data_IF_701994943326
#
_entry.id   IF_701994943326
#
_cell.length_a   1.000
_cell.length_b   1.000
_cell.length_c   1.000
_cell.angle_alpha   90.00
_cell.angle_beta   90.00
_cell.angle_gamma   90.00
#
_symmetry.space_group_name_H-M   'P 1'
#
loop_
_entity.id
_entity.type
_entity.pdbx_description
1 polymer ?
#
# COMPACT_ATOMS: atom_id res chain seq x y z
N UNK A 1 -33.26 -1.36 1.23
CA UNK A 1 -32.50 -2.19 0.18
C UNK A 1 -31.83 -3.17 0.60
N UNK A 2 -31.50 -4.52 -0.01
CA UNK A 2 -30.23 -4.84 0.34
C UNK A 2 -29.19 -4.60 -0.48
N UNK A 3 -28.00 -4.86 -0.10
CA UNK A 3 -26.75 -4.28 -0.73
C UNK A 3 -26.89 -5.65 -2.21
N UNK A 4 -26.07 -4.75 -3.27
CA UNK A 4 -26.26 -5.34 -4.47
C UNK A 4 -25.35 -6.57 -4.60
N UNK A 5 -25.93 -7.60 -4.91
CA UNK A 5 -25.25 -8.80 -4.92
C UNK A 5 -25.10 -9.52 -6.82
N UNK A 6 -25.65 -8.37 -7.32
CA UNK A 6 -25.34 -9.02 -9.02
C UNK A 6 -24.80 -8.21 -9.56
N UNK A 7 -24.02 -8.32 -10.62
CA UNK A 7 -22.66 -7.73 -11.53
C UNK A 7 -23.13 -7.08 -11.99
N UNK A 8 -22.92 -5.55 -11.81
CA UNK A 8 -23.50 -4.00 -12.82
C UNK A 8 -22.30 -3.87 -13.48
N UNK A 9 -21.87 -3.10 -14.64
CA UNK A 9 -20.70 -2.52 -15.12
C UNK A 9 -20.72 -1.35 -14.42
N UNK A 10 -21.46 -0.66 -13.94
CA UNK A 10 -22.00 0.99 -13.25
C UNK A 10 -21.01 0.74 -11.81
N UNK A 11 -21.27 -0.49 -11.30
CA UNK A 11 -20.76 -0.89 -9.36
C UNK A 11 -19.12 -1.09 -9.90
N UNK A 12 -18.83 -2.04 -10.76
CA UNK A 12 -17.72 -2.38 -11.50
C UNK A 12 -16.80 -1.21 -11.13
N UNK A 13 -17.42 0.12 -12.61
CA UNK A 13 -16.50 0.89 -12.48
C UNK A 13 -16.12 1.82 -11.29
N UNK A 14 -17.62 1.96 -10.38
CA UNK A 14 -17.49 2.96 -9.21
C UNK A 14 -16.81 2.30 -8.26
N UNK A 15 -16.37 0.92 -8.27
CA UNK A 15 -15.48 0.01 -7.00
C UNK A 15 -13.92 0.47 -7.99
N UNK A 16 -13.92 0.19 -9.08
CA UNK A 16 -12.30 0.70 -9.93
C UNK A 16 -11.96 2.11 -9.34
N UNK A 17 -12.73 3.23 -9.92
CA UNK A 17 -12.45 4.55 -9.63
C UNK A 17 -11.90 5.15 -7.92
N UNK A 18 -12.99 4.19 -6.68
CA UNK A 18 -12.44 4.53 -5.52
C UNK A 18 -11.52 3.57 -5.56
N UNK A 19 -10.82 3.02 -5.75
CA UNK A 19 -9.50 1.70 -5.54
C UNK A 19 -8.46 2.90 -6.10
N UNK A 20 -8.37 3.41 -7.27
CA UNK A 20 -7.51 4.44 -8.15
C UNK A 20 -7.32 5.42 -7.48
N UNK A 21 -8.71 5.82 -6.57
CA UNK A 21 -8.03 7.09 -5.41
C UNK A 21 -7.22 6.69 -4.20
N UNK A 22 -6.96 5.59 -3.71
CA UNK A 22 -6.18 5.06 -3.02
C UNK A 22 -7.33 4.35 -1.95
N UNK A 23 -8.28 4.19 -2.08
CA UNK A 23 -9.01 3.55 -1.00
C UNK A 23 -9.28 2.21 -0.87
N UNK A 24 -9.30 1.98 0.02
CA UNK A 24 -9.12 0.39 -0.21
C UNK A 24 -10.57 -0.69 -0.21
N UNK A 25 -10.65 -1.98 -0.57
CA UNK A 25 -11.73 -2.42 -1.14
C UNK A 25 -12.57 -2.91 0.11
N UNK A 26 -12.27 -2.63 1.52
CA UNK A 26 -12.86 -3.04 2.75
C UNK A 26 -13.44 -1.85 3.08
N UNK A 27 -13.13 -0.39 2.72
CA UNK A 27 -13.58 0.82 3.52
C UNK A 27 -15.10 0.89 2.49
N UNK A 28 -14.85 0.49 0.76
CA UNK A 28 -15.66 0.64 -0.13
C UNK A 28 -16.88 -0.17 0.24
N UNK A 29 -16.80 -1.62 0.55
CA UNK A 29 -17.39 -2.42 1.05
C UNK A 29 -18.47 -2.11 2.46
N UNK A 30 -18.29 -1.25 2.81
CA UNK A 30 -18.73 -0.80 3.74
C UNK A 30 -20.13 -0.06 3.95
N UNK A 31 -20.01 0.37 2.41
CA UNK A 31 -21.32 1.30 2.05
C UNK A 31 -22.51 0.22 1.68
N UNK A 32 -23.70 0.79 2.04
CA UNK A 32 -24.86 -0.16 1.97
C UNK A 32 -25.33 -0.31 -0.01
N UNK A 33 -24.67 0.27 -0.52
CA UNK A 33 -24.71 0.61 -1.45
C UNK A 33 -23.43 0.26 -3.03
N UNK A 34 -22.83 -0.86 -1.98
CA UNK A 34 -21.86 -1.78 -2.76
C UNK A 34 -21.70 -2.63 -2.40
N UNK A 35 -21.34 -3.66 -2.97
CA UNK A 35 -21.59 -5.16 -2.94
C UNK A 35 -20.26 -5.60 -1.53
N UNK A 36 -20.65 -6.61 -0.72
CA UNK A 36 -19.96 -6.91 0.27
C UNK A 36 -18.68 -7.52 -0.20
N UNK A 37 -17.15 -7.71 0.22
CA UNK A 37 -15.81 -7.74 -0.41
C UNK A 37 -15.73 -9.21 -0.83
N UNK A 38 -16.71 -10.15 -0.47
CA UNK A 38 -16.72 -11.56 -0.37
C UNK A 38 -17.44 -11.39 -2.42
N UNK A 39 -18.19 -10.63 -2.67
CA UNK A 39 -18.84 -10.95 -3.43
C UNK A 39 -18.19 -10.28 -4.68
N UNK A 40 -17.71 -8.61 -4.67
CA UNK A 40 -16.32 -8.78 -5.43
C UNK A 40 -15.30 -9.47 -6.04
N UNK A 41 -14.73 -10.19 -4.58
CA UNK A 41 -13.53 -11.33 -4.77
C UNK A 41 -14.70 -12.26 -5.72
N UNK A 42 -15.68 -12.68 -6.15
CA UNK A 42 -16.15 -13.80 -6.58
C UNK A 42 -16.47 -13.19 -8.05
N UNK A 43 -16.48 -11.57 -8.44
CA UNK A 43 -16.59 -10.95 -9.67
C UNK A 43 -15.71 -10.92 -10.27
N UNK A 44 -14.32 -11.22 -9.34
CA UNK A 44 -13.09 -10.78 -10.28
C UNK A 44 -12.28 -12.11 -10.49
N UNK A 45 -13.12 -12.75 -9.89
CA UNK A 45 -12.48 -14.46 -10.37
C UNK A 45 -13.35 -15.42 -12.18
N UNK A 46 -14.81 -14.60 -11.43
CA UNK A 46 -15.56 -14.49 -12.83
C UNK A 46 -15.39 -13.91 -13.94
N UNK A 47 -15.05 -12.78 -13.48
CA UNK A 47 -15.03 -11.70 -14.47
C UNK A 47 -13.32 -11.09 -14.92
N UNK A 48 -12.89 -11.71 -16.06
CA UNK A 48 -11.44 -11.23 -16.44
C UNK A 48 -11.74 -9.92 -16.74
N UNK A 49 -12.04 -9.20 -17.60
CA UNK A 49 -12.52 -7.64 -18.12
C UNK A 49 -12.63 -6.51 -16.58
N UNK A 50 -12.93 -6.93 -16.01
CA UNK A 50 -13.23 -6.70 -14.28
C UNK A 50 -12.10 -6.40 -13.50
N UNK A 51 -11.02 -8.10 -13.89
CA UNK A 51 -10.43 -8.26 -12.68
C UNK A 51 -9.00 -7.11 -13.61
N UNK A 52 -9.18 -7.17 -14.63
CA UNK A 52 -8.03 -6.31 -15.53
C UNK A 52 -8.29 -4.70 -15.12
N UNK A 53 -9.26 -4.27 -14.89
CA UNK A 53 -9.60 -3.30 -14.88
C UNK A 53 -9.19 -2.50 -13.22
N UNK A 54 -9.25 -3.66 -12.27
CA UNK A 54 -9.35 -3.51 -10.73
C UNK A 54 -7.37 -3.80 -10.52
N UNK A 55 -6.82 -4.89 -11.43
CA UNK A 55 -5.46 -4.35 -10.92
C UNK A 55 -5.21 -3.50 -12.07
N UNK A 56 -4.90 -2.37 -12.77
CA UNK A 56 -4.57 -1.06 -13.47
C UNK A 56 -5.26 -0.14 -12.07
N UNK A 57 -6.81 0.01 -11.60
CA UNK A 57 -6.55 0.61 -10.91
C UNK A 57 -5.88 0.67 -9.44
N UNK A 58 -5.77 -0.79 -8.81
CA UNK A 58 -4.68 -0.79 -8.05
C UNK A 58 -3.12 -0.13 -8.11
N UNK A 59 -3.00 -0.44 -9.19
CA UNK A 59 -1.67 0.20 -9.34
C UNK A 59 -1.76 1.69 -9.69
N UNK A 60 -2.80 2.42 -9.92
CA UNK A 60 -2.98 3.73 -9.75
C UNK A 60 -3.08 4.30 -8.66
N UNK A 61 -4.25 3.63 -7.56
CA UNK A 61 -4.20 3.71 -6.11
C UNK A 61 -2.98 3.70 -5.26
N UNK A 62 -1.86 2.84 -5.40
CA UNK A 62 -0.37 2.21 -4.78
C UNK A 62 0.38 3.84 -5.66
N UNK A 63 -0.08 4.83 -6.33
CA UNK A 63 0.55 6.05 -6.51
C UNK A 63 0.22 7.31 -5.75
N UNK A 64 -1.74 7.41 -5.39
CA UNK A 64 -2.07 7.96 -4.90
C UNK A 64 -1.84 8.10 -3.23
N UNK A 65 -1.52 6.60 -2.88
CA UNK A 65 -0.92 6.40 -1.77
C UNK A 65 0.23 6.88 -1.02
N UNK A 66 1.45 6.84 -2.56
CA UNK A 66 2.92 7.01 -1.73
C UNK A 66 2.37 8.98 -1.95
N UNK A 67 1.71 9.74 -2.90
CA UNK A 67 2.27 11.19 -2.81
C UNK A 67 0.90 11.52 -1.42
N UNK A 68 0.16 10.27 -0.91
CA UNK A 68 -0.21 11.00 0.28
C UNK A 68 0.89 11.25 1.28
N UNK A 69 1.83 10.10 1.53
CA UNK A 69 3.18 10.37 2.14
C UNK A 69 3.26 11.56 2.22
N UNK A 70 3.77 12.60 0.97
CA UNK A 70 4.57 13.87 0.76
C UNK A 70 3.62 14.88 1.49
N UNK A 71 2.44 14.47 1.30
CA UNK A 71 1.39 15.43 1.61
C UNK A 71 1.15 15.48 3.30
N UNK A 72 0.97 14.28 3.95
CA UNK A 72 1.22 14.06 5.16
C UNK A 72 2.48 14.67 6.16
N UNK A 73 3.69 14.66 5.19
CA UNK A 73 4.69 14.87 5.67
C UNK A 73 5.44 16.17 5.67
N UNK A 74 4.44 17.11 4.57
CA UNK A 74 4.81 18.64 4.78
C UNK A 74 3.29 19.63 5.38
N UNK A 75 2.52 18.57 5.35
CA UNK A 75 1.79 19.14 7.11
C UNK A 75 2.37 19.65 7.99
N UNK A 76 2.34 20.82 8.52
CA UNK A 76 2.52 20.85 9.76
C UNK A 76 1.93 21.30 10.19
N UNK A 77 0.63 21.72 10.00
CA UNK A 77 -0.80 22.75 10.44
C UNK A 77 -0.90 22.37 12.07
N UNK A 78 -0.51 20.95 12.49
CA UNK A 78 -0.86 21.05 13.77
C UNK A 78 0.27 20.32 14.68
N UNK A 79 1.18 20.72 14.13
CA UNK A 79 2.78 19.99 14.61
C UNK A 79 3.03 21.10 16.07
N UNK A 80 2.03 21.83 16.16
CA UNK A 80 2.18 23.10 17.79
C UNK A 80 1.23 22.61 17.98
N UNK A 81 0.85 23.19 19.42
CA UNK A 81 -0.20 23.28 20.34
C UNK A 81 0.20 24.45 21.40
N UNK A 82 -1.17 25.13 21.56
CA UNK A 82 -1.15 26.50 22.47
C UNK A 82 -1.44 25.79 23.91
N UNK A 83 -0.11 26.27 24.77
CA UNK A 83 -0.31 25.53 26.04
C UNK A 83 -1.19 26.10 26.83
N UNK A 84 -2.14 26.21 27.88
CA UNK A 84 -2.66 26.61 28.52
C UNK A 84 -2.35 26.11 29.80
N UNK A 85 -1.72 26.65 30.50
CA UNK A 85 -1.30 26.60 32.71
C UNK A 85 -2.04 27.78 33.35
N UNK A 86 -2.86 27.12 33.99
CA UNK A 86 -3.10 28.22 34.78
C UNK A 86 -2.26 28.62 36.01
N UNK A 87 -1.50 28.11 35.97
CA UNK A 87 -0.24 28.36 37.45
C UNK A 87 1.18 28.44 36.74
N UNK A 88 1.56 28.98 35.57
CA UNK A 88 2.19 29.55 34.89
C UNK A 88 2.13 30.63 33.90
N UNK A 89 3.09 31.74 34.36
CA UNK A 89 3.30 32.67 33.44
C UNK A 89 3.79 32.49 31.85
N UNK A 90 3.77 31.19 31.48
CA UNK A 90 4.34 31.21 30.44
C UNK A 90 3.14 30.52 29.18
N UNK A 91 2.42 31.25 28.94
CA UNK A 91 1.32 31.30 27.80
C UNK A 91 2.52 30.66 26.16
N UNK A 92 2.23 29.75 25.75
CA UNK A 92 3.08 29.39 24.85
C UNK A 92 3.51 28.36 23.52
N UNK A 93 3.66 28.21 22.46
CA UNK A 93 3.05 27.19 21.98
C UNK A 93 4.71 25.98 22.21
N UNK A 94 3.80 25.05 22.16
CA UNK A 94 4.84 23.59 22.26
C UNK A 94 4.92 22.74 21.06
N UNK A 95 5.61 21.58 20.99
CA UNK A 95 5.37 20.84 19.55
C UNK A 95 4.38 19.71 20.25
N UNK A 96 3.46 19.37 19.32
CA UNK A 96 2.73 18.66 19.58
C UNK A 96 3.40 17.15 19.19
N UNK A 97 4.19 16.31 20.14
CA UNK A 97 4.66 15.71 19.80
C UNK A 97 3.57 13.83 18.92
N UNK A 98 2.80 13.99 19.67
CA UNK A 98 1.33 12.64 19.01
C UNK A 98 0.89 13.17 17.75
N UNK A 99 1.23 14.46 17.34
CA UNK A 99 0.68 14.52 15.76
C UNK A 99 1.95 14.17 15.25
N UNK A 100 3.12 14.86 15.16
CA UNK A 100 3.97 14.13 14.58
C UNK A 100 4.22 12.48 14.75
N UNK A 101 4.37 12.28 15.66
CA UNK A 101 4.56 10.59 16.33
C UNK A 101 3.48 9.83 14.98
N UNK A 102 2.11 10.37 14.95
CA UNK A 102 1.44 9.69 14.24
C UNK A 102 1.25 10.12 12.92
N UNK A 103 2.15 11.44 12.77
CA UNK A 103 2.30 11.16 10.94
C UNK A 103 2.89 10.44 10.60
N UNK A 104 4.08 10.41 11.41
CA UNK A 104 5.29 9.40 11.07
C UNK A 104 4.67 8.12 10.58
N UNK A 105 4.13 7.24 11.89
CA UNK A 105 3.51 6.12 11.31
C UNK A 105 2.59 5.84 10.23
N UNK A 106 1.86 7.03 9.53
CA UNK A 106 0.85 6.84 8.59
C UNK A 106 1.80 6.58 7.65
N UNK A 107 2.86 7.43 7.69
CA UNK A 107 3.79 7.42 6.58
C UNK A 107 4.70 6.51 6.35
N UNK A 108 5.41 5.84 7.55
CA UNK A 108 5.73 4.50 7.54
C UNK A 108 4.92 3.20 7.60
N UNK A 109 3.73 3.14 7.72
CA UNK A 109 2.46 2.01 7.56
C UNK A 109 2.50 1.92 5.78
N UNK A 110 2.22 2.94 5.21
CA UNK A 110 2.14 3.19 3.91
C UNK A 110 3.12 2.70 2.74
N UNK A 111 4.33 2.91 3.33
CA UNK A 111 5.49 2.55 2.24
C UNK A 111 5.55 1.30 2.78
N UNK A 112 5.40 0.49 3.90
CA UNK A 112 5.98 -0.70 4.57
C UNK A 112 4.77 -1.71 3.44
N UNK A 113 3.18 -1.07 3.26
CA UNK A 113 2.49 -1.91 2.61
C UNK A 113 2.93 -1.88 1.35
N UNK A 114 3.20 -0.38 0.91
CA UNK A 114 3.37 0.08 -1.03
C UNK A 114 4.44 -1.50 -1.39
N UNK A 115 5.80 -2.02 -0.43
CA UNK A 115 6.81 -2.36 -0.76
C UNK A 115 6.33 -4.08 -0.59
N UNK A 116 5.50 -4.34 0.09
CA UNK A 116 4.92 -6.00 0.23
C UNK A 116 4.06 -6.01 -0.40
N UNK A 117 2.74 -4.82 -1.61
CA UNK A 117 2.11 -5.42 -2.66
C UNK A 117 2.59 -5.37 -3.77
N UNK A 118 3.25 -4.26 -3.83
CA UNK A 118 4.18 -4.42 -5.09
C UNK A 118 6.06 -4.37 -5.08
N UNK A 119 6.67 -5.10 -4.49
CA UNK A 119 7.68 -4.96 -4.38
C UNK A 119 8.54 -4.83 -5.24
N UNK A 120 8.68 -4.65 -6.60
CA UNK A 120 9.08 -4.64 -8.00
C UNK A 120 9.13 -3.05 -8.08
N UNK A 121 8.11 -2.40 -7.74
CA UNK A 121 8.06 -0.77 -7.65
C UNK A 121 7.88 -0.20 -6.22
N UNK A 122 7.92 -0.63 -5.68
CA UNK A 122 8.14 0.05 -4.36
C UNK A 122 9.23 -0.74 -3.51
N UNK A 123 9.74 -1.48 -3.70
CA UNK A 123 10.28 -2.58 -2.84
C UNK A 123 12.18 -1.81 -2.92
N UNK A 124 12.75 -1.95 -2.33
CA UNK A 124 14.41 -1.33 -1.86
C UNK A 124 15.02 -2.09 -2.59
N UNK A 125 15.92 -2.31 -3.57
CA UNK A 125 16.69 -2.92 -4.55
C UNK A 125 17.36 -3.49 -4.04
N UNK A 126 17.43 -4.89 -3.28
CA UNK A 126 18.85 -5.08 -2.99
C UNK A 126 19.87 -6.12 -4.04
N UNK A 127 21.04 -4.96 -4.24
CA UNK A 127 21.92 -5.59 -4.70
C UNK A 127 22.80 -6.80 -4.18
N UNK A 128 22.25 -7.54 -4.86
CA UNK A 128 22.84 -8.89 -4.45
C UNK A 128 23.89 -9.72 -5.22
N UNK A 129 25.10 -8.99 -4.70
CA UNK A 129 26.47 -9.37 -5.56
C UNK A 129 26.54 -10.64 -5.62
N UNK A 130 26.72 -11.19 -6.65
CA UNK A 130 27.11 -12.63 -6.51
C UNK A 130 28.54 -12.70 -6.62
N UNK A 131 29.67 -12.62 -5.86
CA UNK A 131 30.86 -12.86 -5.87
C UNK A 131 31.34 -13.87 -5.76
N UNK A 132 30.96 -15.15 -6.46
CA UNK A 132 31.11 -15.93 -6.93
C UNK A 132 31.70 -16.48 -8.47
N UNK A 133 32.52 -17.05 -8.41
CA UNK A 133 33.20 -16.84 -10.05
C UNK A 133 32.22 -18.55 -10.15
N UNK A 134 30.92 -18.98 -10.44
CA UNK A 134 30.79 -19.83 -10.98
C UNK A 134 31.06 -20.25 -12.46
N UNK A 135 32.31 -20.51 -12.62
CA UNK A 135 33.03 -21.23 -14.05
C UNK A 135 32.61 -22.16 -14.51
N UNK A 136 32.18 -22.44 -15.59
CA UNK A 136 31.43 -23.52 -16.33
C UNK A 136 32.49 -24.74 -16.48
N UNK A 137 34.00 -24.36 -15.75
CA UNK A 137 35.25 -25.48 -15.37
C UNK A 137 34.74 -26.18 -14.09
N UNK A 138 34.10 -25.47 -12.96
CA UNK A 138 34.29 -26.17 -11.71
C UNK A 138 32.41 -27.01 -12.17
N UNK A 139 31.88 -26.91 -13.00
CA UNK A 139 31.16 -28.33 -13.18
C UNK A 139 31.40 -29.28 -14.16
N UNK A 140 32.47 -29.18 -14.55
CA UNK A 140 33.24 -30.11 -14.95
C UNK A 140 33.49 -30.90 -14.52
N UNK A 141 34.63 -30.88 -13.63
CA UNK A 141 35.41 -31.02 -12.48
C UNK A 141 35.18 -32.24 -11.72
N UNK A 142 33.66 -32.48 -11.69
CA UNK A 142 33.05 -33.52 -10.41
C UNK A 142 32.88 -34.40 -10.87
N UNK A 143 33.57 -35.04 -11.86
CA UNK A 143 33.15 -36.85 -12.21
C UNK A 143 34.12 -37.43 -12.68
N UNK A 144 35.65 -37.28 -12.24
CA UNK A 144 36.75 -38.62 -12.53
C UNK A 144 37.01 -38.80 -11.56
N UNK A 145 36.42 -39.71 -9.96
CA UNK A 145 37.37 -40.29 -9.68
C UNK A 145 36.53 -41.36 -8.86
N UNK A 146 36.17 -41.91 -9.14
CA UNK A 146 35.61 -43.42 -8.39
C UNK A 146 35.49 -44.71 -9.55
N UNK A 147 36.88 -44.75 -9.84
CA UNK A 147 36.54 -46.19 -10.25
C UNK A 147 38.58 -46.86 -10.46
N UNK A 148 38.34 -47.54 -9.07
CA UNK A 148 39.62 -48.37 -8.74
C UNK A 148 39.08 -48.89 -7.49
#
# INVERSE_FOLDING_TARGET
MGRPSSYTDEIALAICERISNGETLRAICREENFPGHSTVYRWLDENQEFAGRFAAARAQGEDVIAQECLEIADDSSNDWMEQHSEESASAGWRLNGDHVQRSKLRIETRLKLLAKWNPKKWGDKQHIEHSGKLGLESLIAGDDDKAT
#
